data_IF_622268215555
#
_entry.id   IF_622268215555
#
_cell.length_a   1.000
_cell.length_b   1.000
_cell.length_c   1.000
_cell.angle_alpha   90.00
_cell.angle_beta   90.00
_cell.angle_gamma   90.00
#
_symmetry.space_group_name_H-M   'P 1'
#
loop_
_entity.id
_entity.type
_entity.pdbx_description
1 polymer ?
#
# COMPACT_ATOMS: atom_id res chain seq x y z
N UNK A 1 -1.28 5.46 13.26
CA UNK A 1 -0.73 7.19 13.52
C UNK A 1 -1.79 7.66 12.89
N UNK A 2 -2.82 7.73 12.27
CA UNK A 2 -4.01 8.75 12.20
C UNK A 2 -4.58 9.27 12.97
N UNK A 3 -5.11 8.05 14.15
CA UNK A 3 -5.51 8.48 15.57
C UNK A 3 -5.26 9.37 16.63
N UNK A 4 -3.85 9.67 16.04
CA UNK A 4 -2.69 10.51 16.82
C UNK A 4 -2.15 11.85 16.68
N UNK A 5 -3.20 12.38 15.64
CA UNK A 5 -2.94 13.59 15.64
C UNK A 5 -1.60 13.84 14.37
N UNK A 6 -1.00 12.78 14.27
CA UNK A 6 0.74 13.20 13.22
C UNK A 6 0.16 13.43 12.30
N UNK A 7 -0.80 13.54 11.05
CA UNK A 7 -0.85 14.02 10.34
C UNK A 7 -1.03 15.37 10.02
N UNK A 8 -1.58 16.10 11.39
CA UNK A 8 -1.50 17.71 11.21
C UNK A 8 -0.39 18.40 11.77
N UNK A 9 0.73 17.69 11.91
CA UNK A 9 1.75 18.31 12.35
C UNK A 9 2.46 18.39 11.35
N UNK A 10 3.38 19.42 10.93
CA UNK A 10 3.91 20.00 9.77
C UNK A 10 4.92 19.27 9.69
N UNK A 11 5.91 19.11 11.00
CA UNK A 11 6.90 18.40 10.86
C UNK A 11 6.80 16.78 10.23
N UNK A 12 5.80 16.22 10.92
CA UNK A 12 5.76 15.04 9.91
C UNK A 12 5.82 14.92 7.97
N UNK A 13 4.60 15.57 8.17
CA UNK A 13 4.48 16.06 6.81
C UNK A 13 5.78 16.42 6.13
N UNK A 14 6.62 17.24 6.40
CA UNK A 14 7.94 17.40 5.85
C UNK A 14 8.79 15.88 5.94
N UNK A 15 8.50 15.64 7.20
CA UNK A 15 9.09 13.69 7.08
C UNK A 15 8.85 12.88 5.85
N UNK A 16 7.68 13.27 5.87
CA UNK A 16 6.71 12.26 4.59
C UNK A 16 7.25 12.78 2.85
N UNK A 17 7.38 14.17 3.09
CA UNK A 17 8.13 14.61 1.90
C UNK A 17 9.59 14.44 1.69
N UNK A 18 10.35 13.95 3.14
CA UNK A 18 11.84 13.32 3.05
C UNK A 18 11.70 11.99 1.89
N UNK A 19 11.01 11.24 2.83
CA UNK A 19 10.35 10.23 2.57
C UNK A 19 10.53 9.56 0.69
N UNK A 20 10.11 10.36 0.28
CA UNK A 20 10.10 10.44 -1.04
C UNK A 20 10.46 10.00 -2.30
N UNK A 21 12.31 10.45 -1.04
CA UNK A 21 13.79 10.03 -2.01
C UNK A 21 14.01 8.11 -2.78
N UNK A 22 12.83 7.58 -1.21
CA UNK A 22 12.84 5.97 -1.81
C UNK A 22 12.03 5.64 -3.11
N UNK A 23 11.52 6.82 -3.62
CA UNK A 23 11.40 6.56 -5.34
C UNK A 23 12.08 6.70 -6.18
N UNK A 24 13.24 7.07 -5.82
CA UNK A 24 14.70 7.09 -6.42
C UNK A 24 15.19 5.73 -6.83
N UNK A 25 15.26 5.42 -8.45
CA UNK A 25 15.67 4.17 -8.71
C UNK A 25 16.68 3.05 -7.79
N UNK A 26 17.85 4.29 -6.72
CA UNK A 26 18.82 3.49 -6.65
C UNK A 26 18.40 3.12 -5.00
N UNK A 27 17.45 3.72 -4.38
CA UNK A 27 16.93 3.46 -3.05
C UNK A 27 15.45 2.10 -3.28
N UNK A 28 14.55 2.63 -4.10
CA UNK A 28 13.63 1.31 -4.68
C UNK A 28 13.94 0.20 -4.69
N UNK A 29 14.95 -0.29 -5.20
CA UNK A 29 15.43 -1.56 -5.14
C UNK A 29 15.27 -2.42 -4.24
N UNK A 30 15.53 -1.63 -2.78
CA UNK A 30 15.38 -2.35 -1.33
C UNK A 30 13.97 -2.42 -0.97
N UNK A 31 12.66 -1.85 -1.46
CA UNK A 31 11.60 -1.99 -1.06
C UNK A 31 10.73 -3.06 -1.72
N UNK A 32 10.73 -3.75 -0.08
CA UNK A 32 9.87 -5.08 -0.38
C UNK A 32 8.43 -5.10 -0.96
N UNK A 33 7.78 -4.00 -0.42
CA UNK A 33 6.45 -3.59 -0.85
C UNK A 33 6.21 -2.43 -1.45
N UNK A 34 6.31 -2.18 -2.72
CA UNK A 34 6.22 -1.00 -4.04
C UNK A 34 4.78 -0.23 -3.43
N UNK A 35 3.76 -1.10 -2.84
CA UNK A 35 2.54 -0.43 -3.09
C UNK A 35 3.04 0.31 -1.86
N UNK A 36 3.20 0.74 -0.37
CA UNK A 36 4.21 1.65 0.44
C UNK A 36 4.05 3.19 -0.40
N UNK A 37 4.78 3.06 -1.64
CA UNK A 37 5.12 4.02 -2.12
C UNK A 37 3.88 5.20 -2.88
N UNK A 38 2.99 4.21 -3.29
CA UNK A 38 1.40 4.56 -4.03
C UNK A 38 0.63 5.21 -2.79
N UNK A 39 0.97 4.74 -1.39
CA UNK A 39 0.39 5.21 -0.10
C UNK A 39 1.05 6.72 0.36
N UNK A 40 2.45 6.42 -0.10
CA UNK A 40 3.16 8.04 0.88
C UNK A 40 2.86 8.95 -0.44
N UNK A 41 2.67 8.91 -1.92
CA UNK A 41 2.37 9.89 -3.18
C UNK A 41 0.71 10.15 -2.40
N UNK A 42 -0.38 9.39 -1.99
CA UNK A 42 -1.52 9.53 -1.42
C UNK A 42 -1.70 10.52 -0.17
N UNK A 43 -0.17 10.08 0.77
CA UNK A 43 -0.69 11.10 2.06
C UNK A 43 -0.02 12.41 1.78
N UNK A 44 0.31 12.90 0.30
CA UNK A 44 1.05 13.94 0.41
C UNK A 44 -0.22 14.97 -0.47
N UNK A 45 -1.21 14.38 -0.63
CA UNK A 45 -2.59 14.87 -0.32
C UNK A 45 -3.44 15.58 0.99
N UNK A 46 -3.48 16.96 1.25
CA UNK A 46 -4.04 17.04 2.51
C UNK A 46 -5.76 16.38 2.56
N UNK A 47 -6.39 16.80 1.60
CA UNK A 47 -7.72 16.28 1.71
C UNK A 47 -7.34 14.83 2.04
N UNK A 48 -6.89 13.84 1.63
CA UNK A 48 -6.13 12.59 1.64
C UNK A 48 -5.82 12.30 3.28
N UNK A 49 -5.03 13.22 3.70
CA UNK A 49 -4.62 12.94 5.08
C UNK A 49 -5.81 13.32 6.31
N UNK A 50 -6.87 14.66 5.40
CA UNK A 50 -7.66 14.41 6.53
C UNK A 50 -8.51 13.85 6.52
N UNK A 51 -9.15 12.83 5.61
CA UNK A 51 -9.92 11.41 5.36
C UNK A 51 -9.65 10.50 5.85
N UNK A 52 -8.40 10.12 5.90
CA UNK A 52 -7.88 9.08 7.05
C UNK A 52 -7.96 9.43 8.74
N UNK A 53 -8.33 10.43 8.57
CA UNK A 53 -8.94 10.48 10.50
C UNK A 53 -10.33 10.26 10.61
N UNK A 54 -11.07 9.93 9.70
CA UNK A 54 -12.27 9.43 9.57
C UNK A 54 -12.17 7.66 9.56
N UNK A 55 -12.35 6.93 10.93
CA UNK A 55 -12.47 5.95 11.33
C UNK A 55 -12.85 5.26 10.02
N UNK A 56 -14.40 4.98 9.91
CA UNK A 56 -14.36 4.49 7.84
C UNK A 56 -14.13 4.46 6.75
N UNK A 57 -13.60 5.80 6.54
CA UNK A 57 -12.32 5.55 5.45
C UNK A 57 -11.40 4.86 5.59
N UNK A 58 -10.41 4.69 6.59
CA UNK A 58 -9.29 3.94 7.27
C UNK A 58 -9.97 2.34 7.38
N UNK A 59 -10.92 1.97 7.79
CA UNK A 59 -11.30 0.64 7.59
C UNK A 59 -11.70 0.51 6.10
N UNK A 60 -12.02 1.34 5.18
CA UNK A 60 -12.73 0.90 3.56
C UNK A 60 -11.07 0.83 2.79
N UNK A 61 -10.13 1.53 3.25
CA UNK A 61 -8.96 1.86 2.68
C UNK A 61 -7.88 0.26 2.94
N UNK A 62 -8.30 -0.29 4.77
CA UNK A 62 -7.49 -1.53 4.77
C UNK A 62 -8.17 -2.85 4.40
N UNK A 63 -9.73 -2.62 4.12
CA UNK A 63 -10.47 -3.86 3.33
C UNK A 63 -9.99 -3.52 1.87
N UNK A 64 -10.01 -2.98 1.37
CA UNK A 64 -9.42 -2.80 -0.41
C UNK A 64 -7.61 -3.47 -0.33
N UNK A 65 -6.97 -3.23 0.53
CA UNK A 65 -5.40 -3.32 0.64
C UNK A 65 -5.52 -5.39 0.97
N UNK A 66 -6.69 -5.71 1.96
CA UNK A 66 -7.13 -7.11 1.94
C UNK A 66 -7.56 -7.64 1.16
N UNK A 67 -8.60 -7.70 0.09
CA UNK A 67 -9.51 -8.03 -0.89
C UNK A 67 -8.01 -7.80 -1.89
N UNK A 68 -7.30 -6.79 -2.16
CA UNK A 68 -5.97 -5.96 -3.17
C UNK A 68 -5.24 -7.84 -3.03
N UNK A 69 -4.59 -8.37 -1.38
CA UNK A 69 -4.07 -9.32 -1.34
C UNK A 69 -4.33 -10.41 -1.61
N UNK A 70 -5.43 -10.77 -0.99
CA UNK A 70 -6.54 -12.05 -1.40
C UNK A 70 -6.50 -12.33 -2.72
N UNK A 71 -6.68 -11.55 -3.74
CA UNK A 71 -7.00 -11.54 -5.22
C UNK A 71 -6.11 -11.85 -6.01
N UNK A 72 -4.91 -11.04 -5.42
CA UNK A 72 -3.34 -11.33 -6.03
C UNK A 72 -2.68 -12.16 -6.05
N UNK A 73 -2.68 -12.52 -4.73
CA UNK A 73 -1.94 -14.00 -3.87
C UNK A 73 -2.60 -14.87 -4.66
N UNK A 74 -4.16 -15.30 -4.85
CA UNK A 74 -4.95 -15.91 -5.46
C UNK A 74 -4.69 -16.14 -7.17
N UNK A 75 -4.44 -15.28 -7.66
CA UNK A 75 -4.20 -15.11 -8.92
C UNK A 75 -2.38 -16.10 -9.04
N UNK A 76 -1.79 -15.89 -8.06
CA UNK A 76 -0.44 -16.19 -8.28
C UNK A 76 -0.39 -17.79 -7.77
N UNK A 77 -1.65 -18.56 -7.06
CA UNK A 77 -1.87 -20.10 -6.90
C UNK A 77 -2.37 -20.28 -8.15
N UNK A 78 -3.37 -19.92 -9.01
CA UNK A 78 -3.88 -20.28 -10.38
C UNK A 78 -2.60 -19.98 -11.22
N UNK A 79 -1.47 -19.34 -11.16
CA UNK A 79 -0.66 -19.58 -12.54
C UNK A 79 0.54 -20.11 -12.17
N UNK A 80 1.04 -20.88 -10.85
CA UNK A 80 1.46 -22.27 -10.14
C UNK A 80 1.30 -23.75 -10.72
N UNK A 81 -0.14 -23.74 -11.29
CA UNK A 81 0.21 -25.33 -12.13
C UNK A 81 0.39 -24.77 -13.42
N UNK A 82 1.39 -25.94 -13.93
CA UNK A 82 1.36 -26.09 -14.98
C UNK A 82 0.12 -27.00 -15.61
N UNK A 83 0.17 -26.40 -17.13
CA UNK A 83 -0.96 -27.22 -17.65
C UNK A 83 -0.30 -28.51 -18.31
N UNK A 84 -0.73 -29.42 -17.30
CA UNK A 84 0.09 -31.01 -17.42
C UNK A 84 -0.04 -32.15 -16.73
N UNK A 85 -1.23 -31.81 -15.56
CA UNK A 85 -1.41 -33.13 -15.20
C UNK A 85 -2.74 -33.25 -14.55
N UNK A 86 -4.03 -33.05 -15.72
CA UNK A 86 -5.32 -33.89 -15.79
C UNK A 86 -4.69 -35.42 -16.20
N UNK A 87 -5.27 -35.93 -14.92
CA UNK A 87 -4.97 -37.25 -14.77
C UNK A 87 -5.86 -38.66 -16.69
N UNK A 88 -4.68 -39.53 -16.14
CA UNK A 88 -5.36 -40.57 -17.01
C UNK A 88 -5.35 -41.74 -15.78
N UNK A 89 -6.57 -41.73 -16.13
CA UNK A 89 -7.51 -43.13 -15.03
C UNK A 89 -8.84 -43.22 -15.47
#
# INVERSE_FOLDING_TARGET
>A
LAQRGYFKDSSFVNYLKYLLYWKKPEYAKFLKYPQSLFFLDLLQYEHFRRELVNVPCAKFIDEQQLLHWQYYSSRRRKVAMPPGQQQTS
#
